data_IF_831832594179
#
_entry.id   IF_831832594179
#
_cell.length_a   1.000
_cell.length_b   1.000
_cell.length_c   1.000
_cell.angle_alpha   90.00
_cell.angle_beta   90.00
_cell.angle_gamma   90.00
#
_symmetry.space_group_name_H-M   'P 1'
#
loop_
_entity.id
_entity.type
_entity.pdbx_description
1 polymer ?
#
# COMPACT_ATOMS: atom_id res chain seq x y z
N UNK A 1 -12.68 -67.06 28.81
CA UNK A 1 -11.55 -66.22 28.12
C UNK A 1 -12.23 -64.96 27.13
N UNK A 2 -12.38 -65.73 25.50
CA UNK A 2 -13.06 -65.04 24.57
C UNK A 2 -13.40 -63.99 24.19
N UNK A 3 -14.72 -63.81 25.37
CA UNK A 3 -15.30 -62.59 25.30
C UNK A 3 -14.56 -60.96 26.06
N UNK A 4 -13.68 -61.83 26.66
CA UNK A 4 -13.14 -60.50 27.39
C UNK A 4 -12.42 -59.85 25.61
N UNK A 5 -11.69 -60.59 24.64
CA UNK A 5 -10.85 -60.23 23.96
C UNK A 5 -11.58 -59.20 22.82
N UNK A 6 -13.07 -60.29 22.89
CA UNK A 6 -13.85 -59.31 21.80
C UNK A 6 -14.20 -58.10 22.30
N UNK A 7 -14.53 -57.86 23.50
CA UNK A 7 -14.87 -56.59 23.60
C UNK A 7 -13.74 -55.51 23.79
N UNK A 8 -12.41 -55.89 24.15
CA UNK A 8 -11.06 -55.10 23.75
C UNK A 8 -10.91 -55.02 22.68
N UNK A 9 -11.35 -55.61 21.51
CA UNK A 9 -11.12 -55.14 19.93
C UNK A 9 -11.78 -54.14 19.80
N UNK A 10 -13.19 -54.37 20.17
CA UNK A 10 -14.81 -53.39 19.52
C UNK A 10 -14.03 -51.95 20.55
N UNK A 11 -13.60 -51.46 21.37
CA UNK A 11 -12.92 -50.09 22.37
C UNK A 11 -12.56 -49.92 21.82
N UNK A 12 -11.33 -50.50 21.19
CA UNK A 12 -10.13 -49.82 21.03
C UNK A 12 -10.38 -49.36 18.58
N UNK A 13 -11.04 -50.31 18.05
CA UNK A 13 -11.70 -49.77 16.93
C UNK A 13 -12.46 -48.57 17.07
N UNK A 14 -13.26 -48.35 17.73
CA UNK A 14 -13.84 -47.07 18.28
C UNK A 14 -13.34 -45.62 18.55
N UNK A 15 -12.41 -46.38 19.47
CA UNK A 15 -11.25 -45.27 19.70
C UNK A 15 -10.62 -44.21 18.30
N UNK A 16 -10.04 -45.44 17.66
CA UNK A 16 -9.63 -45.02 16.83
C UNK A 16 -10.06 -43.92 15.41
N UNK A 17 -11.48 -44.18 15.39
CA UNK A 17 -12.56 -43.94 14.38
C UNK A 17 -12.40 -42.36 15.33
N UNK A 18 -12.47 -42.63 16.53
CA UNK A 18 -12.74 -41.10 17.23
C UNK A 18 -11.47 -40.24 17.21
N UNK A 19 -10.61 -40.79 17.01
CA UNK A 19 -9.27 -39.93 17.33
C UNK A 19 -8.66 -39.14 15.68
N UNK A 20 -9.71 -40.34 14.52
CA UNK A 20 -8.61 -40.00 13.18
C UNK A 20 -9.86 -39.06 12.66
N UNK A 21 -11.12 -38.80 12.89
CA UNK A 21 -11.83 -37.25 12.07
C UNK A 21 -11.30 -36.53 12.79
N UNK A 22 -10.22 -35.54 11.96
CA UNK A 22 -9.62 -34.52 11.82
C UNK A 22 -11.06 -33.61 11.46
N UNK A 23 -11.01 -32.37 12.17
CA UNK A 23 -11.90 -31.41 12.23
C UNK A 23 -12.04 -31.02 10.85
N UNK A 24 -13.07 -30.61 10.35
CA UNK A 24 -13.34 -30.34 8.79
C UNK A 24 -13.71 -29.02 9.50
N UNK A 25 -12.66 -28.16 9.10
CA UNK A 25 -13.21 -26.84 9.81
C UNK A 25 -14.17 -26.49 8.76
N UNK A 26 -15.08 -25.80 9.67
CA UNK A 26 -16.25 -25.09 9.02
C UNK A 26 -15.49 -23.94 7.50
N UNK A 27 -16.43 -24.25 6.43
CA UNK A 27 -16.35 -23.15 4.76
C UNK A 27 -16.75 -22.49 5.29
N UNK A 28 -15.48 -21.58 6.12
CA UNK A 28 -16.08 -20.19 5.75
C UNK A 28 -16.43 -19.72 4.62
N UNK A 29 -17.49 -19.34 4.58
CA UNK A 29 -17.93 -18.71 3.01
C UNK A 29 -17.44 -17.13 2.97
N UNK A 30 -15.96 -17.35 2.44
CA UNK A 30 -15.00 -16.17 2.11
C UNK A 30 -16.20 -15.67 1.25
N UNK A 31 -16.52 -14.21 1.86
CA UNK A 31 -17.45 -13.16 0.73
C UNK A 31 -16.44 -12.92 -0.69
N UNK A 32 -16.85 -13.08 -1.39
CA UNK A 32 -16.81 -12.79 -3.03
C UNK A 32 -16.76 -11.69 -3.24
N UNK A 33 -15.58 -10.53 -2.12
CA UNK A 33 -14.98 -9.02 -2.46
C UNK A 33 -13.85 -9.11 -3.12
N UNK A 34 -13.97 -9.85 -4.37
CA UNK A 34 -12.86 -9.12 -5.42
C UNK A 34 -13.62 -8.36 -6.26
N UNK A 35 -13.48 -6.76 -5.27
CA UNK A 35 -13.33 -5.29 -5.93
C UNK A 35 -12.06 -5.48 -6.60
N UNK A 36 -12.67 -5.34 -7.91
CA UNK A 36 -11.39 -5.11 -9.09
C UNK A 36 -10.33 -3.58 -8.64
N UNK A 37 -8.59 -3.86 -8.51
CA UNK A 37 -8.22 -2.69 -8.15
C UNK A 37 -7.64 -1.60 -9.33
N UNK A 38 -8.38 -0.58 -8.87
CA UNK A 38 -8.34 0.87 -9.80
C UNK A 38 -7.12 0.86 -9.95
N UNK A 39 -5.79 0.72 -9.43
CA UNK A 39 -4.61 0.88 -9.84
C UNK A 39 -4.10 -0.29 -10.52
N UNK A 40 -4.34 -0.63 -11.87
CA UNK A 40 -4.43 -1.73 -12.47
C UNK A 40 -2.94 -1.93 -13.45
N UNK A 41 -2.03 -0.84 -12.84
CA UNK A 41 -0.43 -1.14 -13.19
C UNK A 41 0.94 -1.47 -12.33
N UNK A 42 0.13 -1.89 -11.19
CA UNK A 42 1.04 -2.07 -10.14
C UNK A 42 1.16 -3.28 -9.65
N UNK A 43 2.15 -4.17 -9.78
CA UNK A 43 2.24 -5.91 -10.00
C UNK A 43 2.35 -5.95 -8.48
N UNK A 44 2.74 -7.46 -8.39
CA UNK A 44 3.16 -7.82 -6.62
C UNK A 44 4.68 -7.37 -6.44
N UNK A 45 5.61 -6.75 -5.70
CA UNK A 45 6.67 -6.12 -5.65
C UNK A 45 7.06 -5.08 -6.36
N UNK A 46 5.84 -4.26 -6.91
CA UNK A 46 6.11 -2.77 -7.62
C UNK A 46 5.90 -1.97 -6.03
N UNK A 47 5.96 -0.83 -6.85
CA UNK A 47 5.78 0.63 -5.32
C UNK A 47 5.77 1.80 -6.33
N UNK A 48 4.58 2.75 -6.15
CA UNK A 48 4.18 3.68 -6.74
C UNK A 48 4.59 4.49 -5.37
N UNK A 49 5.84 5.80 -6.17
CA UNK A 49 6.17 6.34 -5.28
C UNK A 49 5.09 8.03 -5.65
N UNK A 50 4.69 8.69 -4.62
CA UNK A 50 3.77 9.62 -4.54
C UNK A 50 4.62 10.46 -3.32
N UNK A 51 5.34 12.26 -3.92
CA UNK A 51 6.46 12.64 -3.47
C UNK A 51 6.47 14.02 -3.38
N UNK A 52 6.33 15.10 -2.10
CA UNK A 52 6.29 16.01 -1.93
C UNK A 52 7.88 16.89 -1.24
N UNK A 53 8.17 17.91 -1.85
CA UNK A 53 9.43 18.57 -0.88
C UNK A 53 9.22 20.03 -1.06
N UNK A 54 8.82 20.33 0.12
CA UNK A 54 8.81 21.89 0.14
C UNK A 54 9.91 22.84 0.17
N UNK A 55 10.16 23.88 -0.59
CA UNK A 55 11.26 24.62 -0.18
C UNK A 55 11.19 26.06 0.51
N UNK A 56 10.36 25.74 2.14
CA UNK A 56 10.62 26.21 3.13
C UNK A 56 11.69 26.76 3.69
N UNK A 57 13.25 26.13 3.41
CA UNK A 57 14.51 26.47 3.21
C UNK A 57 15.38 27.69 2.11
N UNK A 58 13.99 27.33 1.28
CA UNK A 58 14.56 28.24 0.38
C UNK A 58 14.98 27.09 -1.43
N UNK A 59 16.21 27.66 -2.09
CA UNK A 59 16.61 26.42 -3.25
C UNK A 59 17.38 25.06 -2.87
N UNK A 60 17.82 25.07 -1.45
CA UNK A 60 18.55 23.82 -1.18
C UNK A 60 17.82 22.78 -0.08
N UNK A 61 16.20 23.32 -0.36
CA UNK A 61 15.29 22.46 0.13
C UNK A 61 14.57 22.48 1.64
N UNK A 62 13.75 21.99 1.69
CA UNK A 62 13.04 22.02 3.14
C UNK A 62 12.47 20.32 3.23
N UNK A 63 11.11 20.51 4.17
CA UNK A 63 10.16 18.84 4.40
C UNK A 63 9.78 18.21 3.36
N UNK A 64 9.92 17.13 3.81
CA UNK A 64 9.58 16.22 2.50
C UNK A 64 8.58 15.09 3.20
N UNK A 65 7.34 14.74 2.34
CA UNK A 65 6.38 14.24 2.74
C UNK A 65 6.47 13.04 1.50
N UNK A 66 6.76 11.52 1.82
CA UNK A 66 6.49 10.79 0.86
C UNK A 66 5.33 9.20 1.55
N UNK A 67 4.69 8.81 0.32
CA UNK A 67 3.63 8.19 0.11
C UNK A 67 3.60 7.32 -0.77
N UNK A 68 4.65 5.99 -0.23
CA UNK A 68 4.58 4.50 -1.11
C UNK A 68 3.20 3.78 -1.08
N UNK A 69 3.09 3.42 -2.12
CA UNK A 69 1.71 2.18 -2.76
C UNK A 69 2.04 1.23 -3.22
N UNK A 70 1.79 0.38 -2.75
CA UNK A 70 2.19 -1.38 -2.98
C UNK A 70 1.16 -2.20 -2.07
N UNK A 71 0.92 -3.84 -3.29
CA UNK A 71 0.52 -4.67 -2.42
C UNK A 71 0.71 -5.13 -1.19
N UNK A 72 0.08 -5.62 -0.28
CA UNK A 72 0.33 -5.91 0.91
C UNK A 72 0.81 -7.43 1.04
N UNK A 73 1.71 -7.72 1.80
CA UNK A 73 2.51 -8.89 2.22
C UNK A 73 1.85 -9.44 4.05
N UNK A 74 0.69 -8.90 4.38
CA UNK A 74 -0.12 -9.40 5.42
C UNK A 74 -1.08 -9.86 5.18
N UNK A 75 -0.41 -11.44 5.29
CA UNK A 75 -1.71 -12.75 5.41
C UNK A 75 -0.56 -13.95 5.47
N UNK A 76 -1.40 -14.69 6.07
CA UNK A 76 -0.90 -16.27 5.98
C UNK A 76 -0.80 -17.19 4.39
N UNK A 77 -0.25 -15.90 3.40
CA UNK A 77 -0.57 -15.98 1.79
C UNK A 77 0.89 -16.59 1.75
N UNK A 78 1.90 -17.11 2.43
CA UNK A 78 3.11 -17.84 1.88
C UNK A 78 2.85 -19.26 1.57
N UNK A 79 2.38 -19.76 1.44
CA UNK A 79 2.23 -20.67 0.87
C UNK A 79 0.51 -21.18 -0.03
N UNK A 80 0.47 -21.48 -1.47
CA UNK A 80 -0.42 -21.87 -2.16
C UNK A 80 -1.29 -21.39 -3.13
N UNK A 81 -0.99 -19.88 -3.13
CA UNK A 81 -1.79 -19.01 -4.04
C UNK A 81 -1.01 -18.82 -5.68
N UNK A 82 -1.85 -18.91 -6.36
CA UNK A 82 -1.82 -18.99 -7.85
C UNK A 82 -1.80 -17.33 -8.50
N UNK A 83 -1.08 -17.32 -9.93
CA UNK A 83 -1.63 -15.99 -10.13
C UNK A 83 -2.65 -15.09 -10.38
N UNK A 84 -3.97 -15.52 -10.31
CA UNK A 84 -4.81 -14.86 -9.91
C UNK A 84 -5.39 -14.51 -9.26
N UNK A 85 -4.87 -14.87 -7.72
CA UNK A 85 -4.99 -14.93 -6.56
C UNK A 85 -4.48 -13.70 -6.27
N UNK A 86 -3.28 -13.63 -6.24
CA UNK A 86 -1.82 -12.16 -6.53
C UNK A 86 -2.80 -10.81 -6.85
N UNK A 87 -4.12 -10.87 -7.88
CA UNK A 87 -4.50 -9.75 -8.00
C UNK A 87 -5.42 -9.33 -7.15
N UNK A 88 -5.46 -10.46 -6.03
CA UNK A 88 -6.77 -9.71 -5.00
C UNK A 88 -6.19 -9.20 -3.72
N UNK A 89 -4.95 -8.74 -3.43
CA UNK A 89 -4.18 -8.34 -2.64
C UNK A 89 -4.30 -7.23 -2.49
N UNK A 90 -5.21 -6.65 -1.07
CA UNK A 90 -5.02 -5.40 -0.63
C UNK A 90 -4.29 -4.72 -1.43
N UNK A 91 -4.05 -3.34 -1.80
CA UNK A 91 -2.99 -2.47 -1.92
C UNK A 91 -2.68 -1.75 -0.28
N UNK A 92 -1.80 -1.04 0.22
CA UNK A 92 -1.61 -0.58 1.39
C UNK A 92 -0.90 0.50 1.01
N UNK A 93 -1.05 1.62 2.03
CA UNK A 93 -0.46 2.81 1.76
C UNK A 93 0.52 3.34 2.96
N UNK A 94 1.61 3.51 2.84
CA UNK A 94 2.74 4.50 3.73
C UNK A 94 2.85 5.56 3.66
N UNK A 95 2.54 6.54 4.71
CA UNK A 95 3.36 7.52 4.76
C UNK A 95 4.41 7.58 5.65
N UNK A 96 5.56 8.36 5.27
CA UNK A 96 6.99 8.78 5.29
C UNK A 96 6.85 9.72 5.61
N UNK A 97 6.98 10.82 6.31
CA UNK A 97 7.58 11.77 7.51
C UNK A 97 9.34 12.26 7.81
N UNK A 98 9.89 13.45 6.70
CA UNK A 98 11.53 13.11 7.43
C UNK A 98 11.88 14.16 8.43
N UNK A 99 12.35 13.87 9.19
CA UNK A 99 12.92 14.52 10.32
C UNK A 99 13.49 16.15 10.16
N UNK A 100 14.24 16.49 9.16
CA UNK A 100 15.09 17.51 8.77
C UNK A 100 13.98 19.14 7.99
N UNK A 101 13.79 19.92 8.64
CA UNK A 101 13.28 20.83 8.01
C UNK A 101 13.90 21.38 6.76
N UNK A 102 15.06 21.26 6.87
CA UNK A 102 15.90 21.69 5.63
C UNK A 102 16.64 21.03 5.12
N UNK A 103 17.22 20.72 4.13
CA UNK A 103 17.58 19.46 3.24
C UNK A 103 19.47 19.36 2.65
N UNK A 104 19.86 19.94 3.35
CA UNK A 104 21.57 19.74 3.33
C UNK A 104 21.93 19.64 4.22
N UNK A 105 21.31 18.35 5.26
CA UNK A 105 21.75 17.31 6.24
C UNK A 105 21.85 16.29 5.73
N UNK A 106 23.13 15.60 5.53
CA UNK A 106 23.46 14.12 5.32
C UNK A 106 23.24 13.31 5.85
N UNK A 107 22.86 13.55 6.91
CA UNK A 107 22.15 12.67 8.26
C UNK A 107 20.64 12.57 8.68
N UNK A 108 20.06 12.88 7.12
CA UNK A 108 18.52 12.92 7.21
C UNK A 108 17.99 11.27 7.27
N UNK A 109 16.62 11.79 7.97
CA UNK A 109 15.98 10.32 8.63
C UNK A 109 14.18 10.19 7.83
N UNK A 110 14.17 9.61 7.07
CA UNK A 110 12.60 9.16 7.05
C UNK A 110 12.25 8.21 8.16
N UNK A 111 11.10 8.77 8.50
CA UNK A 111 10.31 7.62 9.63
C UNK A 111 9.09 7.57 8.96
N UNK A 112 8.64 5.84 9.64
CA UNK A 112 6.64 6.06 9.31
C UNK A 112 6.01 6.61 9.78
N UNK A 113 5.38 7.60 9.43
CA UNK A 113 4.16 8.03 10.60
C UNK A 113 2.78 7.69 10.37
N UNK A 114 2.43 6.62 9.53
CA UNK A 114 1.44 6.15 9.40
C UNK A 114 1.00 5.29 8.04
N UNK A 115 0.71 4.56 8.17
CA UNK A 115 0.23 3.15 7.00
C UNK A 115 -0.95 3.02 7.17
N UNK A 116 -1.64 2.65 6.34
CA UNK A 116 -2.81 2.51 5.56
C UNK A 116 -3.48 1.09 4.94
N UNK A 117 -4.26 0.24 5.07
CA UNK A 117 -4.97 -0.37 3.97
C UNK A 117 -6.02 0.17 2.97
N UNK A 118 -5.55 -0.16 1.81
CA UNK A 118 -6.93 0.61 0.71
C UNK A 118 -7.71 0.51 0.62
N UNK A 119 -8.68 1.23 0.74
CA UNK A 119 -10.21 1.32 0.00
C UNK A 119 -9.82 1.43 -0.98
N UNK A 120 -11.30 0.72 -2.04
CA UNK A 120 -11.45 1.12 -3.71
C UNK A 120 -11.55 2.72 -3.71
N UNK A 121 -11.78 3.68 -2.81
CA UNK A 121 -12.31 4.79 -3.09
C UNK A 121 -11.06 5.59 -2.44
N UNK A 122 -9.97 5.06 -1.56
CA UNK A 122 -8.42 5.75 -1.93
C UNK A 122 -7.88 5.35 -2.74
N UNK A 123 -7.75 4.41 -3.47
CA UNK A 123 -7.18 4.17 -5.29
C UNK A 123 -7.70 5.15 -6.01
N UNK A 124 -8.76 5.80 -5.62
CA UNK A 124 -9.69 6.42 -6.77
C UNK A 124 -9.33 7.83 -6.55
N UNK A 125 -8.90 8.18 -5.20
CA UNK A 125 -8.19 9.12 -4.49
C UNK A 125 -6.86 9.51 -4.97
N UNK A 126 -5.82 8.27 -5.47
CA UNK A 126 -4.72 8.45 -5.44
C UNK A 126 -4.87 8.80 -7.35
N UNK A 127 -5.73 7.91 -8.04
CA UNK A 127 -5.55 8.36 -9.30
C UNK A 127 -6.30 9.58 -10.04
N UNK A 128 -7.15 10.10 -9.15
CA UNK A 128 -7.90 11.80 -9.01
C UNK A 128 -6.71 12.74 -8.72
N UNK A 129 -5.49 12.34 -7.72
CA UNK A 129 -4.43 13.19 -7.65
C UNK A 129 -3.83 13.09 -8.68
N UNK A 130 -3.46 11.90 -9.33
CA UNK A 130 -1.95 11.65 -10.42
C UNK A 130 -2.65 12.48 -11.68
N UNK A 131 -3.99 12.31 -12.18
CA UNK A 131 -4.50 13.35 -12.93
C UNK A 131 -4.93 14.99 -12.66
N UNK A 132 -4.97 15.17 -11.29
CA UNK A 132 -4.76 16.57 -11.31
C UNK A 132 -3.72 16.69 -11.55
N UNK A 133 -2.58 16.29 -10.97
CA UNK A 133 -0.92 16.19 -11.02
C UNK A 133 -0.29 16.93 -12.82
N UNK A 134 -1.16 15.35 -13.33
CA UNK A 134 -0.32 15.48 -14.73
C UNK A 134 -1.09 17.09 -15.89
N UNK A 135 -2.27 17.21 -15.23
CA UNK A 135 -3.30 18.31 -15.19
C UNK A 135 -2.13 19.95 -15.03
N UNK A 136 -2.27 20.18 -13.57
CA UNK A 136 -1.28 21.18 -13.16
C UNK A 136 0.52 20.62 -14.24
N UNK A 137 1.09 19.85 -14.36
CA UNK A 137 2.28 20.11 -14.97
C UNK A 137 2.36 20.39 -16.33
N UNK A 138 1.15 20.31 -16.95
CA UNK A 138 0.84 21.11 -18.69
C UNK A 138 0.90 22.73 -17.96
N UNK A 139 0.78 23.24 -16.91
CA UNK A 139 1.07 24.65 -16.84
C UNK A 139 2.08 25.49 -16.93
N UNK A 140 1.90 27.53 -17.44
CA UNK A 140 3.38 27.73 -17.21
C UNK A 140 3.84 27.84 -16.39
N UNK A 141 4.71 27.17 -15.40
CA UNK A 141 5.29 27.93 -13.58
C UNK A 141 6.61 27.67 -13.81
N UNK A 142 6.61 29.49 -14.20
CA UNK A 142 7.65 29.98 -14.41
C UNK A 142 9.23 29.73 -13.68
N UNK A 143 9.71 29.31 -14.04
CA UNK A 143 11.20 29.03 -13.46
C UNK A 143 11.99 30.01 -12.55
N UNK A 144 12.37 29.70 -11.37
CA UNK A 144 12.81 30.66 -10.10
C UNK A 144 13.37 29.59 -9.43
N UNK A 145 14.48 30.44 -8.52
CA UNK A 145 15.39 29.53 -7.69
C UNK A 145 15.18 28.76 -6.38
N UNK A 146 13.22 28.85 -6.06
CA UNK A 146 12.84 28.39 -5.24
C UNK A 146 11.54 28.09 -5.54
N UNK A 147 10.81 26.46 -4.96
CA UNK A 147 9.70 26.26 -5.59
C UNK A 147 9.22 24.81 -5.05
N UNK A 148 8.04 24.35 -4.61
CA UNK A 148 8.05 23.02 -4.57
C UNK A 148 8.03 22.09 -5.40
N UNK A 149 8.97 20.98 -5.30
CA UNK A 149 8.48 19.87 -6.07
C UNK A 149 7.46 18.83 -6.03
N UNK A 150 6.41 18.60 -6.53
CA UNK A 150 5.68 17.25 -6.44
C UNK A 150 6.68 16.27 -7.53
N UNK A 151 6.17 14.84 -7.49
CA UNK A 151 6.77 13.73 -8.23
C UNK A 151 5.44 12.44 -8.41
N UNK A 152 4.97 11.79 -8.93
CA UNK A 152 4.53 10.27 -9.00
C UNK A 152 5.32 9.71 -10.08
N UNK A 153 6.12 8.44 -9.28
CA UNK A 153 6.80 7.68 -9.85
C UNK A 153 6.76 6.53 -9.70
N UNK A 154 7.06 5.98 -11.29
CA UNK A 154 6.99 4.34 -11.22
C UNK A 154 7.54 4.24 -13.27
N UNK A 155 8.71 3.81 -12.97
CA UNK A 155 9.52 3.12 -14.62
C UNK A 155 9.89 1.68 -14.19
N UNK A 156 9.72 0.83 -15.02
CA UNK A 156 8.38 0.53 -15.36
C UNK A 156 7.32 -0.25 -14.50
N UNK A 157 6.55 0.15 -14.08
CA UNK A 157 5.35 -0.01 -15.51
C UNK A 157 4.42 1.25 -15.25
N UNK A 158 4.05 2.42 -16.26
CA UNK A 158 4.77 4.06 -16.06
C UNK A 158 3.79 4.63 -15.60
N UNK A 159 3.75 5.58 -14.60
CA UNK A 159 3.87 6.97 -14.46
C UNK A 159 5.11 7.59 -13.94
N UNK A 160 5.13 8.65 -14.88
CA UNK A 160 5.99 9.65 -14.46
C UNK A 160 5.56 10.91 -14.52
N UNK A 161 5.32 11.56 -13.33
CA UNK A 161 5.01 13.27 -13.30
C UNK A 161 5.82 13.73 -12.53
N UNK A 162 6.43 14.84 -12.76
CA UNK A 162 7.05 15.81 -12.24
C UNK A 162 6.27 17.31 -12.28
N UNK A 163 6.41 17.67 -11.47
CA UNK A 163 6.00 19.34 -11.39
C UNK A 163 7.43 20.02 -10.28
N UNK A 164 7.15 20.93 -10.46
CA UNK A 164 8.10 22.42 -9.90
C UNK A 164 7.16 23.66 -9.82
N UNK A 165 6.56 23.64 -8.45
CA UNK A 165 5.56 24.82 -8.23
C UNK A 165 6.51 25.60 -7.74
N UNK A 166 6.79 26.92 -8.38
CA UNK A 166 7.61 28.11 -7.96
C UNK A 166 6.67 29.30 -7.52
N UNK A 167 5.08 28.93 -7.76
CA UNK A 167 3.63 29.72 -7.35
C UNK A 167 3.08 29.16 -5.82
N UNK A 168 3.71 28.11 -5.17
CA UNK A 168 3.24 28.20 -3.78
C UNK A 168 1.86 27.81 -3.85
N UNK A 169 1.59 27.11 -4.92
CA UNK A 169 -0.24 27.31 -5.35
C UNK A 169 -0.68 25.72 -5.41
N UNK A 170 -0.40 24.61 -5.33
CA UNK A 170 -0.32 23.38 -5.16
C UNK A 170 -0.64 23.30 -4.05
N UNK A 171 -2.11 22.34 -4.26
CA UNK A 171 -2.26 21.90 -2.55
C UNK A 171 -2.52 20.81 -2.88
N UNK A 172 -2.86 19.91 -4.06
CA UNK A 172 -3.10 18.53 -3.80
C UNK A 172 -2.32 17.29 -3.40
N UNK A 173 -0.92 17.27 -3.00
CA UNK A 173 -0.22 16.63 -2.09
C UNK A 173 -1.41 16.45 -0.49
N UNK A 174 -0.68 17.65 0.08
CA UNK A 174 -1.79 18.13 1.27
C UNK A 174 -3.27 17.42 1.25
N UNK A 175 -3.97 17.71 -0.12
CA UNK A 175 -5.39 17.09 -0.09
C UNK A 175 -5.53 15.35 -0.19
N UNK A 176 -4.49 14.89 -0.70
CA UNK A 176 -4.16 13.07 -1.02
C UNK A 176 -4.22 12.69 0.23
N UNK A 177 -3.01 12.95 1.51
CA UNK A 177 -2.74 12.82 2.39
C UNK A 177 -3.47 13.51 3.47
N UNK A 178 -4.20 14.17 3.65
CA UNK A 178 -5.68 14.10 4.35
C UNK A 178 -6.70 13.25 4.11
N UNK A 179 -7.10 12.96 3.13
CA UNK A 179 -8.08 11.98 2.55
C UNK A 179 -7.50 10.63 2.71
N UNK A 180 -6.35 9.97 2.95
CA UNK A 180 -5.88 8.83 3.07
C UNK A 180 -5.62 8.70 4.91
N UNK A 181 -5.06 9.67 5.58
CA UNK A 181 -4.67 9.52 6.56
C UNK A 181 -4.99 10.62 7.67
N UNK A 182 -5.84 11.23 7.06
CA UNK A 182 -6.58 12.46 8.05
C UNK A 182 -5.72 13.36 9.07
N UNK A 183 -4.37 13.52 8.04
CA UNK A 183 -3.75 15.06 8.82
C UNK A 183 -3.53 15.52 7.77
#
# INVERSE_FOLDING_TARGET
MWKAALVLLVAVSVLVIVFTRKPVAPHVNQAKHSEEHVIGNISYGDTLFIYAQYSECGEFGGHRELIKVYLSDEGDVRERLGYVEFRQRPFTADFFLDTIGCSYRADRKYFLEKQKVLSVDDEKAIVRYMHALLNYSLKDLRTFHAGNIYWVGMDNEKPQIWVYDTQYSWRGHKALREKLFGN
#
